data_IF_045339433193
#
_entry.id   IF_045339433193
#
_cell.length_a   1.000
_cell.length_b   1.000
_cell.length_c   1.000
_cell.angle_alpha   90.00
_cell.angle_beta   90.00
_cell.angle_gamma   90.00
#
_symmetry.space_group_name_H-M   'P 1'
#
loop_
_entity.id
_entity.type
_entity.pdbx_description
1 polymer ?
#
# COMPACT_ATOMS: atom_id res chain seq x y z
N UNK A 1 -2.65 8.56 6.50
CA UNK A 1 -2.09 9.02 8.12
C UNK A 1 -1.64 7.68 8.42
N UNK A 2 -0.43 7.32 9.34
CA UNK A 2 -0.43 6.17 10.34
C UNK A 2 0.26 6.60 11.66
N UNK A 3 -0.09 5.65 12.80
CA UNK A 3 1.07 6.00 13.80
C UNK A 3 1.91 4.64 13.50
N UNK A 4 3.44 6.05 14.21
CA UNK A 4 4.58 4.58 14.21
C UNK A 4 5.38 5.12 15.53
N UNK A 5 6.05 4.24 16.15
CA UNK A 5 6.34 5.17 17.69
C UNK A 5 6.35 6.45 18.45
N UNK A 6 4.76 6.26 18.63
CA UNK A 6 4.29 7.35 19.13
C UNK A 6 4.20 8.66 18.59
N UNK A 7 4.09 8.93 17.54
CA UNK A 7 4.42 10.07 16.24
C UNK A 7 3.33 9.40 15.23
N UNK A 8 2.68 10.62 14.38
CA UNK A 8 1.68 10.24 13.08
C UNK A 8 2.58 10.78 11.95
N UNK A 9 2.45 10.03 11.23
CA UNK A 9 3.17 10.26 9.88
C UNK A 9 1.85 10.83 9.05
N UNK A 10 2.20 11.74 7.85
CA UNK A 10 1.10 12.52 7.29
C UNK A 10 1.59 12.39 5.85
N UNK A 11 1.22 11.73 4.76
CA UNK A 11 1.57 12.18 3.61
C UNK A 11 1.10 13.31 2.91
N UNK A 12 2.03 13.62 2.04
CA UNK A 12 0.72 14.88 0.92
C UNK A 12 0.24 14.14 0.13
N UNK A 13 -0.52 14.68 -0.73
CA UNK A 13 -1.03 14.60 -1.98
C UNK A 13 -0.26 15.14 -3.30
N UNK A 14 0.72 15.65 -2.56
CA UNK A 14 1.82 15.86 -4.07
C UNK A 14 2.21 15.23 -5.09
N UNK A 15 2.35 13.91 -4.90
CA UNK A 15 2.91 13.19 -5.38
C UNK A 15 4.55 13.33 -5.46
N UNK A 16 5.12 13.80 -4.48
CA UNK A 16 6.25 13.77 -4.50
C UNK A 16 6.99 12.96 -3.41
N UNK A 17 6.22 12.37 -2.82
CA UNK A 17 6.65 11.99 -1.52
C UNK A 17 6.91 12.79 -0.14
N UNK A 18 6.45 13.85 0.25
CA UNK A 18 6.87 14.67 1.17
C UNK A 18 5.45 13.66 2.41
N UNK A 19 6.27 13.87 3.57
CA UNK A 19 5.69 12.99 4.79
C UNK A 19 5.91 14.08 5.94
N UNK A 20 4.85 14.51 6.79
CA UNK A 20 4.53 15.77 8.11
C UNK A 20 4.91 14.63 8.81
N UNK A 21 5.35 14.64 9.99
CA UNK A 21 5.57 14.06 11.45
C UNK A 21 4.91 14.98 12.05
N UNK A 22 3.86 14.72 12.92
CA UNK A 22 3.33 15.45 14.02
C UNK A 22 3.84 14.37 15.05
N UNK A 23 4.75 15.36 16.02
CA UNK A 23 4.97 14.55 17.59
C UNK A 23 3.99 14.70 18.65
N UNK A 24 4.06 14.11 19.48
CA UNK A 24 3.01 14.72 20.69
C UNK A 24 2.79 16.03 20.96
N UNK A 25 3.63 16.86 20.98
CA UNK A 25 3.97 18.31 21.37
C UNK A 25 3.74 18.86 20.63
N UNK A 26 2.55 18.10 19.20
CA UNK A 26 1.89 19.02 18.29
C UNK A 26 2.88 19.81 17.33
N UNK A 27 4.24 19.57 17.38
CA UNK A 27 5.44 20.30 16.58
C UNK A 27 5.12 19.57 15.38
N UNK A 28 5.71 19.89 14.34
CA UNK A 28 5.03 19.50 12.74
C UNK A 28 6.74 19.63 12.00
N UNK A 29 7.41 18.39 11.89
CA UNK A 29 8.41 18.40 10.79
C UNK A 29 8.19 18.03 9.74
N UNK A 30 8.65 17.95 8.82
CA UNK A 30 8.93 17.45 7.74
C UNK A 30 9.70 16.28 7.66
N UNK A 31 9.94 15.30 6.49
CA UNK A 31 10.90 14.48 5.72
C UNK A 31 10.91 14.45 4.21
N UNK A 32 11.79 15.15 3.60
CA UNK A 32 11.75 15.99 2.11
C UNK A 32 11.62 14.48 1.09
N UNK A 33 11.27 15.14 0.44
CA UNK A 33 10.20 14.49 -0.63
C UNK A 33 11.78 13.25 -1.38
N UNK A 34 10.90 12.27 -1.71
CA UNK A 34 12.16 11.24 -2.73
C UNK A 34 11.88 11.71 -4.12
N UNK A 35 11.35 12.74 -4.65
CA UNK A 35 11.44 13.21 -6.37
C UNK A 35 11.03 14.67 -6.11
N UNK A 36 11.55 15.66 -7.12
CA UNK A 36 10.80 16.68 -7.21
C UNK A 36 9.80 16.94 -8.61
N UNK A 37 9.49 15.94 -9.01
CA UNK A 37 8.65 15.80 -10.12
C UNK A 37 7.14 14.88 -9.11
N UNK A 38 6.22 15.68 -10.28
CA UNK A 38 4.97 15.12 -9.92
C UNK A 38 4.53 14.31 -10.43
N UNK A 39 4.94 13.16 -10.22
CA UNK A 39 5.26 11.73 -11.37
C UNK A 39 4.18 10.86 -10.79
N UNK A 40 3.79 10.74 -9.45
CA UNK A 40 2.79 9.81 -8.77
C UNK A 40 1.12 10.34 -8.48
N UNK A 41 0.53 9.80 -8.85
CA UNK A 41 -1.25 9.95 -8.77
C UNK A 41 -1.47 9.33 -7.28
N UNK A 42 -0.57 8.30 -6.58
CA UNK A 42 -1.30 7.96 -5.68
C UNK A 42 -0.21 7.26 -4.46
N UNK A 43 0.19 7.63 -3.50
CA UNK A 43 1.27 7.71 -2.38
C UNK A 43 0.45 7.09 -1.24
N UNK A 44 0.73 5.95 -0.58
CA UNK A 44 0.57 6.07 0.79
C UNK A 44 1.78 5.83 1.90
N UNK A 45 1.24 5.35 3.00
CA UNK A 45 2.07 5.08 4.13
C UNK A 45 1.83 3.80 4.70
N UNK A 46 2.64 2.79 4.99
CA UNK A 46 2.32 1.63 5.21
C UNK A 46 3.50 1.53 6.54
N UNK A 47 3.00 0.81 7.68
CA UNK A 47 3.50 0.09 8.68
C UNK A 47 3.89 -0.86 8.73
N UNK A 48 5.06 -1.31 8.79
CA UNK A 48 5.39 -3.03 8.27
C UNK A 48 5.57 -3.30 10.27
N UNK A 49 5.18 -4.13 10.70
CA UNK A 49 5.30 -4.78 12.23
C UNK A 49 5.82 -3.44 13.50
N UNK A 50 6.63 -3.14 14.12
CA UNK A 50 6.55 -2.36 15.16
C UNK A 50 7.43 -1.42 14.74
N UNK A 51 8.59 -1.80 13.79
CA UNK A 51 10.17 -0.78 13.89
C UNK A 51 10.04 -0.45 12.49
N UNK A 52 9.32 -0.57 11.19
CA UNK A 52 9.65 -0.13 10.08
C UNK A 52 7.94 0.90 9.39
N UNK A 53 8.24 1.46 9.05
CA UNK A 53 7.49 2.19 8.16
C UNK A 53 7.98 2.47 6.72
N UNK A 54 7.00 2.02 5.29
CA UNK A 54 7.37 2.29 4.27
C UNK A 54 6.33 3.25 3.26
N UNK A 55 7.16 4.12 2.76
CA UNK A 55 6.25 5.33 1.75
C UNK A 55 6.11 4.20 0.25
N UNK A 56 4.99 4.15 -0.04
CA UNK A 56 4.88 3.54 -1.35
C UNK A 56 4.03 4.34 -2.29
N UNK A 57 5.01 4.54 -3.45
CA UNK A 57 4.48 5.41 -4.85
C UNK A 57 3.58 4.37 -5.63
N UNK A 58 2.55 4.39 -6.28
CA UNK A 58 2.28 4.15 -7.01
C UNK A 58 2.16 4.34 -8.56
N UNK A 59 2.86 3.96 -9.37
CA UNK A 59 2.45 4.57 -10.55
C UNK A 59 1.80 3.92 -11.81
N UNK A 60 0.59 4.49 -12.13
CA UNK A 60 -0.38 3.84 -13.66
C UNK A 60 -0.26 4.67 -14.94
N UNK A 61 -0.15 4.17 -15.90
CA UNK A 61 -0.56 4.93 -17.10
C UNK A 61 -1.37 5.72 -17.15
N UNK A 62 -1.29 7.09 -17.24
CA UNK A 62 -2.47 7.79 -18.06
C UNK A 62 -2.71 7.32 -19.13
N UNK A 63 -4.17 8.23 -19.85
CA UNK A 63 -4.73 7.86 -21.09
C UNK A 63 -3.36 7.61 -22.20
N UNK A 64 -2.63 8.38 -22.13
CA UNK A 64 -1.59 8.50 -23.41
C UNK A 64 -0.80 7.55 -23.01
N UNK A 65 -1.16 6.06 -23.78
CA UNK A 65 -0.88 4.55 -23.97
C UNK A 65 0.48 4.90 -24.22
N UNK A 66 1.79 5.41 -24.04
CA UNK A 66 3.00 5.15 -24.65
C UNK A 66 4.17 4.67 -23.98
N UNK A 67 4.43 4.95 -22.64
CA UNK A 67 5.39 4.28 -22.33
C UNK A 67 5.36 3.59 -20.94
N UNK A 68 4.04 3.49 -19.97
CA UNK A 68 3.73 2.42 -18.86
C UNK A 68 2.90 1.59 -19.25
N UNK A 69 2.77 0.59 -19.74
CA UNK A 69 1.58 -0.24 -19.97
C UNK A 69 1.13 -0.77 -18.42
N UNK A 70 1.96 -0.77 -17.72
CA UNK A 70 1.42 -1.16 -16.57
C UNK A 70 1.47 -0.66 -15.12
N UNK A 71 0.87 -1.19 -13.91
CA UNK A 71 1.04 -0.19 -12.89
C UNK A 71 2.23 -0.65 -12.31
N UNK A 72 3.02 -0.05 -11.79
CA UNK A 72 4.36 -0.16 -11.48
C UNK A 72 4.77 1.08 -9.91
N UNK A 73 5.29 0.06 -9.14
CA UNK A 73 5.70 0.85 -7.87
C UNK A 73 7.42 1.11 -7.36
N UNK A 74 7.55 2.62 -6.76
CA UNK A 74 8.32 2.36 -5.98
C UNK A 74 8.51 2.52 -4.29
N UNK A 75 9.16 2.07 -3.56
CA UNK A 75 9.39 1.84 -2.15
C UNK A 75 10.23 2.36 -1.34
N UNK A 76 10.13 3.10 -0.50
CA UNK A 76 11.03 3.42 0.26
C UNK A 76 10.69 3.06 1.31
N UNK A 77 11.95 3.13 2.37
CA UNK A 77 11.88 3.09 3.81
C UNK A 77 12.69 3.97 4.71
N UNK A 78 11.79 4.22 5.64
CA UNK A 78 11.80 5.60 7.20
C UNK A 78 13.17 4.79 7.84
N UNK A 79 14.23 5.67 7.24
CA UNK A 79 15.18 5.54 8.52
C UNK A 79 15.30 6.63 9.22
N UNK A 80 15.38 6.81 10.35
CA UNK A 80 15.05 7.73 11.47
C UNK A 80 16.46 8.16 12.03
N UNK A 81 17.84 7.08 11.91
CA UNK A 81 18.76 6.94 12.46
C UNK A 81 19.67 8.58 11.93
N UNK A 82 20.36 9.47 13.23
CA UNK A 82 20.56 10.80 12.81
C UNK A 82 19.44 11.70 12.10
N UNK A 83 18.91 11.61 10.81
CA UNK A 83 18.05 12.28 10.40
C UNK A 83 16.90 11.69 9.68
N UNK A 84 15.74 11.78 9.73
CA UNK A 84 14.50 11.59 9.22
C UNK A 84 14.81 11.31 7.65
N UNK A 85 14.78 10.33 6.48
CA UNK A 85 15.12 9.88 5.22
C UNK A 85 14.77 9.00 4.57
N UNK A 86 13.94 8.88 3.64
CA UNK A 86 13.73 8.23 2.91
C UNK A 86 14.58 7.34 2.10
N UNK A 87 14.37 5.90 2.42
CA UNK A 87 15.56 5.15 1.13
C UNK A 87 14.96 3.95 0.31
N UNK A 88 15.31 4.56 -1.03
CA UNK A 88 14.36 3.62 -1.45
C UNK A 88 14.97 2.06 -1.57
N UNK A 89 13.84 1.10 -1.27
CA UNK A 89 14.08 -0.24 -1.37
C UNK A 89 13.46 -0.77 -2.22
N UNK A 90 14.20 -1.83 -3.39
CA UNK A 90 14.08 -2.86 -4.67
C UNK A 90 13.80 -4.16 -3.84
N UNK A 91 13.24 -4.44 -2.74
CA UNK A 91 13.33 -6.01 -2.18
C UNK A 91 12.87 -5.81 -0.98
N UNK A 92 11.60 -6.22 -0.48
CA UNK A 92 10.75 -6.49 0.80
C UNK A 92 11.18 -7.99 1.13
N UNK A 93 12.20 -8.42 0.49
CA UNK A 93 12.25 -10.26 1.06
C UNK A 93 11.01 -10.91 1.41
N UNK A 94 10.49 -11.57 2.28
CA UNK A 94 9.61 -12.16 2.40
C UNK A 94 8.01 -11.43 2.84
N UNK A 95 7.70 -10.27 2.85
CA UNK A 95 7.00 -9.21 3.42
C UNK A 95 5.76 -9.08 1.78
N UNK A 96 4.66 -8.97 1.69
CA UNK A 96 3.74 -8.61 1.06
C UNK A 96 3.12 -7.36 1.64
N UNK A 97 3.23 -6.29 0.55
CA UNK A 97 2.30 -5.14 0.85
C UNK A 97 1.09 -5.15 0.16
N UNK A 98 -0.44 -4.70 1.08
CA UNK A 98 -1.51 -4.83 0.51
C UNK A 98 -1.69 -3.63 0.52
N UNK A 99 -2.41 -3.12 -0.50
CA UNK A 99 -2.50 -1.44 -1.23
C UNK A 99 -4.79 -1.83 -1.06
N UNK A 100 -5.27 -1.34 -0.17
CA UNK A 100 -6.78 -1.14 -0.44
C UNK A 100 -7.43 0.34 -0.39
N UNK A 101 -8.53 0.69 -0.61
CA UNK A 101 -8.91 2.22 -0.65
C UNK A 101 -8.18 2.83 0.13
N UNK A 102 -8.95 2.26 1.14
CA UNK A 102 -8.71 2.89 2.28
C UNK A 102 -7.92 2.55 3.55
N UNK A 103 -7.09 1.03 3.32
CA UNK A 103 -6.63 0.86 4.18
C UNK A 103 -5.25 0.17 3.63
N UNK A 104 -4.27 0.17 4.17
CA UNK A 104 -2.61 -0.48 3.62
C UNK A 104 -2.07 -0.81 4.71
N UNK A 105 -1.97 -2.05 4.37
CA UNK A 105 -1.17 -3.66 5.18
C UNK A 105 0.22 -3.74 4.97
N UNK A 106 0.99 -4.47 6.12
CA UNK A 106 2.38 -5.50 5.25
C UNK A 106 2.44 -6.28 6.28
N UNK A 107 3.06 -7.56 5.92
CA UNK A 107 2.85 -8.82 6.78
C UNK A 107 3.89 -9.76 6.10
N UNK A 108 4.56 -10.85 6.98
CA UNK A 108 5.59 -11.91 6.01
C UNK A 108 4.34 -13.01 5.11
N UNK A 109 4.92 -13.06 4.22
CA UNK A 109 4.40 -13.73 3.45
C UNK A 109 3.96 -15.06 3.91
N UNK A 110 4.79 -15.83 4.35
CA UNK A 110 4.31 -16.90 5.53
C UNK A 110 3.23 -16.73 6.26
N UNK A 111 2.43 -15.66 7.02
CA UNK A 111 1.69 -15.36 7.89
C UNK A 111 0.58 -15.38 6.81
N UNK A 112 0.72 -15.52 5.38
CA UNK A 112 -1.22 -14.92 4.58
C UNK A 112 -0.53 -15.88 3.70
N UNK A 113 -1.28 -17.28 3.91
CA UNK A 113 -1.52 -19.17 2.83
C UNK A 113 -1.68 -17.94 1.31
N UNK A 114 -0.80 -18.40 0.84
CA UNK A 114 -1.35 -18.47 -1.12
C UNK A 114 -0.60 -17.20 -1.68
N UNK A 115 0.44 -16.98 -0.69
CA UNK A 115 0.95 -15.13 -1.18
C UNK A 115 2.68 -15.50 -1.01
N UNK A 116 2.68 -14.59 -1.99
CA UNK A 116 4.62 -14.57 -2.24
C UNK A 116 5.53 -13.80 -1.93
N UNK A 117 6.01 -13.69 -1.05
CA UNK A 117 6.96 -12.60 -0.92
C UNK A 117 7.25 -11.43 -1.78
N UNK A 118 8.12 -10.68 -1.64
CA UNK A 118 8.71 -9.59 -2.02
C UNK A 118 7.64 -9.07 -3.24
N UNK A 119 6.46 -8.60 -2.67
CA UNK A 119 5.18 -8.07 -3.85
C UNK A 119 4.54 -7.11 -3.16
N UNK A 120 3.48 -6.20 -3.89
CA UNK A 120 2.44 -5.55 -3.73
C UNK A 120 1.08 -6.13 -3.91
N UNK A 121 0.64 -6.78 -3.63
CA UNK A 121 -1.19 -6.48 -3.84
C UNK A 121 -1.76 -5.67 -3.70
N UNK A 122 -2.67 -5.58 -4.88
CA UNK A 122 -3.48 -3.57 -4.75
C UNK A 122 -4.99 -4.29 -5.36
N UNK A 123 -5.62 -3.36 -5.06
CA UNK A 123 -6.81 -3.32 -6.15
C UNK A 123 -6.83 -2.20 -7.24
N UNK A 124 -7.05 -2.37 -8.64
CA UNK A 124 -7.26 -1.68 -9.61
C UNK A 124 -8.22 -0.85 -9.48
N UNK A 125 -8.42 0.38 -9.40
CA UNK A 125 -9.68 0.82 -9.63
C UNK A 125 -9.86 1.46 -11.00
N UNK A 126 -10.87 0.19 -11.87
CA UNK A 126 -11.51 0.54 -13.51
C UNK A 126 -12.78 -0.27 -13.51
N UNK A 127 -13.72 -0.29 -14.24
CA UNK A 127 -15.09 -0.01 -13.82
C UNK A 127 -16.22 -0.96 -13.92
N UNK A 128 -15.61 -2.58 -13.66
CA UNK A 128 -16.85 -3.43 -13.79
C UNK A 128 -16.47 -4.42 -12.64
N UNK A 129 -15.64 -4.57 -12.11
CA UNK A 129 -14.90 -5.77 -11.06
C UNK A 129 -13.85 -4.99 -10.68
N UNK A 130 -13.55 -4.99 -9.40
CA UNK A 130 -12.68 -4.36 -8.87
C UNK A 130 -11.43 -5.95 -8.86
N UNK A 131 -10.38 -5.96 -9.69
CA UNK A 131 -9.21 -6.60 -10.00
C UNK A 131 -8.15 -6.33 -9.04
N UNK A 132 -8.12 -7.50 -7.85
CA UNK A 132 -6.69 -7.42 -7.55
C UNK A 132 -5.71 -8.17 -7.55
N UNK A 133 -4.69 -7.64 -7.75
CA UNK A 133 -3.21 -7.78 -9.00
C UNK A 133 -2.01 -7.91 -7.80
N UNK A 134 -1.42 -8.45 -8.60
CA UNK A 134 0.18 -8.71 -7.45
C UNK A 134 1.26 -7.99 -8.60
N UNK A 135 2.05 -6.96 -8.10
CA UNK A 135 3.05 -6.54 -8.37
C UNK A 135 4.30 -7.53 -8.06
N UNK A 136 5.41 -8.00 -8.68
CA UNK A 136 6.21 -8.85 -8.22
C UNK A 136 7.44 -7.89 -7.99
N UNK A 137 7.96 -7.35 -6.75
CA UNK A 137 9.48 -6.56 -7.35
C UNK A 137 10.43 -6.94 -7.83
N UNK A 138 10.72 -8.31 -7.86
CA UNK A 138 11.92 -9.02 -8.22
C UNK A 138 11.79 -8.89 -10.08
N UNK A 139 10.59 -9.40 -10.55
CA UNK A 139 10.58 -9.45 -11.96
C UNK A 139 9.99 -8.24 -12.55
N UNK A 140 9.49 -7.08 -11.58
CA UNK A 140 8.78 -5.89 -11.90
C UNK A 140 7.50 -6.15 -12.70
N UNK A 141 6.97 -7.46 -12.61
CA UNK A 141 5.46 -7.75 -13.83
C UNK A 141 4.26 -7.88 -12.85
N UNK A 142 3.17 -7.35 -13.63
CA UNK A 142 2.25 -7.71 -12.74
C UNK A 142 1.28 -8.40 -13.30
N UNK A 143 0.42 -9.56 -12.34
CA UNK A 143 -0.59 -10.44 -12.92
C UNK A 143 -1.83 -10.09 -11.64
N UNK A 144 -3.08 -11.03 -12.31
CA UNK A 144 -4.14 -11.20 -11.26
C UNK A 144 -3.88 -12.07 -10.52
N UNK A 145 -4.14 -11.67 -9.47
CA UNK A 145 -3.67 -12.67 -7.95
C UNK A 145 -4.76 -14.11 -7.86
N UNK A 146 -5.76 -14.01 -8.47
CA UNK A 146 -6.47 -15.58 -9.16
C UNK A 146 -5.79 -16.32 -9.11
N UNK A 147 -4.50 -15.90 -10.22
CA UNK A 147 -3.66 -16.52 -10.98
C UNK A 147 -2.14 -17.39 -10.30
N UNK A 148 -1.93 -16.25 -8.88
CA UNK A 148 -1.02 -16.74 -8.08
C UNK A 148 -1.46 -17.38 -7.15
N UNK A 149 -2.54 -17.10 -6.61
CA UNK A 149 -2.91 -17.61 -5.33
C UNK A 149 -3.66 -19.00 -6.01
N UNK A 150 -3.44 -19.82 -6.08
CA UNK A 150 -3.87 -21.13 -6.58
C UNK A 150 -4.53 -21.89 -5.03
N UNK A 151 -4.46 -21.87 -4.32
CA UNK A 151 -4.45 -22.44 -2.96
C UNK A 151 -5.41 -21.45 -2.05
N UNK A 152 -5.96 -20.61 -2.19
CA UNK A 152 -7.06 -19.56 -1.72
C UNK A 152 -8.27 -20.41 -2.35
N UNK A 153 -9.28 -21.37 -1.75
CA UNK A 153 -10.53 -21.59 -2.04
C UNK A 153 -11.13 -20.42 -2.48
N UNK A 154 -12.11 -20.05 -3.37
CA UNK A 154 -13.02 -18.99 -3.72
C UNK A 154 -14.35 -19.08 -2.53
N UNK A 155 -14.09 -19.73 -1.51
CA UNK A 155 -15.04 -19.56 -0.35
C UNK A 155 -14.98 -18.83 0.55
N UNK A 156 -13.43 -17.61 1.14
CA UNK A 156 -13.79 -16.58 1.72
C UNK A 156 -14.59 -15.59 1.16
N UNK A 157 -14.10 -15.15 -0.11
CA UNK A 157 -15.36 -14.10 -0.35
C UNK A 157 -16.92 -14.70 -0.85
N UNK A 158 -17.28 -15.50 0.50
CA UNK A 158 -18.92 -15.75 0.39
C UNK A 158 -19.48 -14.29 0.55
N UNK A 159 -20.15 -14.43 -0.13
CA UNK A 159 -21.56 -12.93 -0.48
C UNK A 159 -21.87 -12.41 0.85
N UNK A 160 -21.67 -11.38 1.90
CA UNK A 160 -22.36 -10.32 2.27
C UNK A 160 -23.61 -10.56 1.47
N UNK A 161 -24.91 -10.92 0.90
CA UNK A 161 -26.32 -10.20 1.04
C UNK A 161 -26.21 -11.04 2.49
N UNK A 162 -26.89 -9.84 3.50
CA UNK A 162 -28.06 -9.58 4.22
C UNK A 162 -28.02 -8.17 4.37
N UNK A 163 -28.60 -7.31 3.68
CA UNK A 163 -29.96 -6.14 4.08
C UNK A 163 -30.86 -7.02 4.43
N UNK A 164 -31.38 -7.38 5.59
CA UNK A 164 -32.52 -7.43 5.84
C UNK A 164 -32.93 -7.25 7.49
N UNK A 165 -33.26 -6.14 7.87
CA UNK A 165 -33.76 -5.76 8.95
C UNK A 165 -33.80 -6.04 10.77
N UNK A 166 -32.95 -5.52 11.08
CA UNK A 166 -33.17 -5.20 12.43
C UNK A 166 -33.53 -4.07 12.62
N UNK A 167 -35.28 -3.71 13.29
CA UNK A 167 -35.13 -2.88 14.00
C UNK A 167 -36.88 -2.98 14.37
N UNK A 168 -36.52 -3.84 15.59
CA UNK A 168 -38.14 -3.76 16.42
C UNK A 168 -37.24 -4.32 17.87
N UNK A 169 -36.95 -3.25 18.57
CA UNK A 169 -36.83 -3.87 20.04
C UNK A 169 -38.50 -2.78 20.67
N UNK A 170 -39.35 -3.25 21.20
CA UNK A 170 -39.73 -3.68 22.38
C UNK A 170 -40.34 -2.22 22.98
N UNK A 171 -41.31 -2.39 22.92
CA UNK A 171 -42.60 -1.72 24.63
C UNK A 171 -43.12 -3.11 24.84
#
# INVERSE_FOLDING_TARGET
MVSFKGRFYVVDKSGRGRVFVIEPSLEVSEIHSVTQAHECYWEALVVSGDDEVLLVQRFSPGEDHDEHVRTWFRIFRLEEENQRRWVRVSDLVERVVFLGVNWNFCYLAKEVPGVKGNCVMFIQPNTILDRILVFDLGTRNTTQASTVCRGMGMGMLGENKESNSFCNASS
#
